data_IF_135916469892
#
_entry.id   IF_135916469892
#
_cell.length_a   1.000
_cell.length_b   1.000
_cell.length_c   1.000
_cell.angle_alpha   90.00
_cell.angle_beta   90.00
_cell.angle_gamma   90.00
#
_symmetry.space_group_name_H-M   'P 1'
#
loop_
_entity.id
_entity.type
_entity.pdbx_description
1 polymer ?
#
# COMPACT_ATOMS: atom_id res chain seq x y z
N UNK A 1 -13.73 -26.43 18.75
CA UNK A 1 -12.51 -25.37 18.72
C UNK A 1 -12.81 -24.43 17.56
N UNK A 2 -13.76 -23.51 18.25
CA UNK A 2 -14.31 -22.46 17.56
C UNK A 2 -13.24 -21.07 17.38
N UNK A 3 -12.55 -21.04 16.09
CA UNK A 3 -12.04 -19.97 15.75
C UNK A 3 -12.83 -19.06 14.76
N UNK A 4 -13.26 -17.73 15.54
CA UNK A 4 -14.20 -16.61 15.27
C UNK A 4 -13.02 -15.33 14.93
N UNK A 5 -12.49 -15.61 14.81
CA UNK A 5 -11.44 -14.87 13.87
C UNK A 5 -11.92 -14.07 12.68
N UNK A 6 -12.31 -12.89 11.86
CA UNK A 6 -12.60 -13.14 10.72
C UNK A 6 -11.55 -12.80 10.00
N UNK A 7 -11.28 -12.63 9.17
CA UNK A 7 -10.16 -12.44 7.74
C UNK A 7 -10.26 -11.29 6.91
N UNK A 8 -9.33 -10.52 7.10
CA UNK A 8 -9.83 -9.11 6.22
C UNK A 8 -8.44 -8.99 5.15
N UNK A 9 -8.84 -9.20 3.63
CA UNK A 9 -7.67 -9.31 2.33
C UNK A 9 -7.99 -8.08 1.53
N UNK A 10 -6.43 -7.58 1.26
CA UNK A 10 -6.41 -6.02 0.85
C UNK A 10 -5.46 -6.54 -0.20
N UNK A 11 -6.05 -6.10 -1.46
CA UNK A 11 -5.33 -6.06 -2.67
C UNK A 11 -4.81 -4.52 -3.46
N UNK A 12 -3.79 -4.20 -3.05
CA UNK A 12 -3.42 -3.00 -3.84
C UNK A 12 -2.57 -3.03 -4.91
N UNK A 13 -3.85 -3.13 -6.15
CA UNK A 13 -3.56 -3.05 -7.54
C UNK A 13 -2.38 -1.45 -7.96
N UNK A 14 -2.62 -0.87 -9.12
CA UNK A 14 -2.13 -0.22 -9.73
C UNK A 14 -3.25 1.22 -9.77
N UNK A 15 -4.28 0.93 -9.92
CA UNK A 15 -5.45 1.59 -10.22
C UNK A 15 -6.38 1.75 -8.70
N UNK A 16 -6.54 0.60 -8.38
CA UNK A 16 -7.66 0.19 -7.12
C UNK A 16 -7.04 -0.60 -6.05
N UNK A 17 -7.74 -0.02 -5.08
CA UNK A 17 -7.31 -0.88 -3.85
C UNK A 17 -8.52 -2.04 -3.52
N UNK A 18 -8.91 -3.25 -3.91
CA UNK A 18 -9.54 -3.98 -3.22
C UNK A 18 -9.61 -4.84 -1.68
N UNK A 19 -10.86 -4.60 -0.86
CA UNK A 19 -11.14 -5.62 -0.02
C UNK A 19 -12.33 -6.33 0.51
N UNK A 20 -11.80 -7.23 1.02
CA UNK A 20 -12.31 -7.99 1.14
C UNK A 20 -12.47 -9.42 2.41
N UNK A 21 -13.86 -9.12 2.78
CA UNK A 21 -13.69 -9.30 4.32
C UNK A 21 -14.45 -10.77 4.75
N UNK A 22 -14.35 -11.59 5.55
CA UNK A 22 -14.91 -12.66 5.88
C UNK A 22 -15.28 -12.96 7.05
N UNK A 23 -16.17 -13.41 7.43
CA UNK A 23 -16.65 -14.20 9.31
C UNK A 23 -17.13 -15.38 9.15
N UNK A 24 -17.00 -16.28 9.64
CA UNK A 24 -17.28 -17.47 9.98
C UNK A 24 -17.89 -18.45 8.68
N UNK A 25 -16.09 -18.01 7.78
CA UNK A 25 -15.74 -19.08 6.67
C UNK A 25 -16.68 -18.33 4.88
N UNK A 26 -17.52 -17.13 5.83
CA UNK A 26 -18.14 -16.84 4.29
C UNK A 26 -17.74 -15.13 4.35
N UNK A 27 -17.86 -14.64 2.68
CA UNK A 27 -17.81 -13.28 2.31
C UNK A 27 -18.83 -12.67 3.28
N UNK A 28 -18.28 -11.56 3.57
CA UNK A 28 -19.16 -10.57 4.20
C UNK A 28 -19.44 -8.83 3.49
N UNK A 29 -18.01 -8.84 3.42
CA UNK A 29 -17.91 -7.17 2.62
C UNK A 29 -17.18 -7.46 1.65
N UNK A 30 -17.40 -6.25 0.65
CA UNK A 30 -16.41 -5.80 -0.65
C UNK A 30 -16.66 -4.33 -0.55
N UNK A 31 -14.80 -4.01 -0.97
CA UNK A 31 -15.07 -2.60 -1.38
C UNK A 31 -13.88 -2.05 -2.25
N UNK A 32 -14.36 -1.39 -2.91
CA UNK A 32 -13.09 -1.16 -4.45
C UNK A 32 -13.27 0.40 -3.85
N UNK A 33 -11.88 0.58 -3.50
CA UNK A 33 -11.24 2.45 -3.28
C UNK A 33 -10.58 2.53 -4.78
N UNK A 34 -11.01 3.76 -5.35
CA UNK A 34 -9.82 3.84 -6.74
C UNK A 34 -8.68 4.59 -6.23
N UNK A 35 -7.93 4.47 -5.82
CA UNK A 35 -6.82 5.11 -5.37
C UNK A 35 -6.08 4.30 -4.72
N UNK A 36 -4.65 3.93 -5.10
CA UNK A 36 -4.05 2.75 -5.03
C UNK A 36 -2.28 3.04 -5.74
N UNK A 37 -1.54 2.62 -5.98
CA UNK A 37 0.45 2.10 -6.43
C UNK A 37 0.24 3.37 -7.68
N UNK A 38 -0.85 3.68 -8.32
CA UNK A 38 -0.51 4.63 -9.48
C UNK A 38 -0.06 6.07 -8.76
N UNK A 39 -0.44 6.60 -7.67
CA UNK A 39 -0.40 7.73 -7.12
C UNK A 39 1.25 7.37 -6.21
N UNK A 40 1.65 6.22 -5.72
CA UNK A 40 3.28 6.17 -5.47
C UNK A 40 3.85 6.68 -6.60
N UNK A 41 3.55 6.11 -7.43
CA UNK A 41 4.32 6.12 -8.97
C UNK A 41 4.39 7.38 -9.30
N UNK A 42 2.91 8.51 -9.24
CA UNK A 42 3.13 10.13 -9.39
C UNK A 42 4.42 10.93 -8.33
N UNK A 43 4.13 10.57 -6.85
CA UNK A 43 4.82 10.92 -6.48
C UNK A 43 6.49 10.64 -6.70
N UNK A 44 6.57 9.80 -6.90
CA UNK A 44 8.36 8.96 -7.58
C UNK A 44 8.41 10.01 -8.21
N UNK A 45 7.44 10.00 -9.19
CA UNK A 45 7.51 10.62 -10.60
C UNK A 45 7.76 12.49 -10.12
N UNK A 46 7.22 13.20 -9.22
CA UNK A 46 7.20 14.37 -8.77
C UNK A 46 8.19 14.86 -8.02
N UNK A 47 8.67 14.12 -6.53
CA UNK A 47 9.76 14.14 -5.91
C UNK A 47 11.41 14.12 -6.99
N UNK A 48 11.64 13.01 -8.01
CA UNK A 48 12.60 12.78 -8.74
C UNK A 48 13.05 13.72 -9.89
N UNK A 49 11.76 14.22 -10.24
CA UNK A 49 11.89 15.22 -11.82
C UNK A 49 11.99 13.85 -12.92
N UNK A 50 11.22 12.66 -12.78
CA UNK A 50 11.87 11.61 -13.59
C UNK A 50 10.35 11.18 -14.22
N UNK A 51 10.46 10.54 -15.42
CA UNK A 51 9.62 9.96 -16.52
C UNK A 51 7.99 9.03 -15.34
N UNK A 52 6.58 8.87 -15.64
CA UNK A 52 6.32 8.27 -14.85
C UNK A 52 6.01 6.57 -15.30
N UNK A 53 6.72 5.95 -16.20
CA UNK A 53 7.32 4.83 -16.95
C UNK A 53 8.62 4.76 -15.95
N UNK A 54 9.57 5.46 -16.00
CA UNK A 54 10.85 5.37 -15.42
C UNK A 54 10.26 5.09 -13.70
N UNK A 55 9.73 6.05 -12.96
CA UNK A 55 8.73 6.06 -11.27
C UNK A 55 8.61 4.71 -11.08
N UNK A 56 7.55 4.03 -11.97
CA UNK A 56 7.22 2.70 -12.25
C UNK A 56 8.39 2.30 -11.91
N UNK A 57 9.09 1.93 -12.53
CA UNK A 57 10.43 0.86 -12.89
C UNK A 57 11.19 1.02 -11.39
N UNK A 58 11.18 2.27 -11.23
CA UNK A 58 12.22 2.15 -10.03
C UNK A 58 11.49 1.94 -8.77
N UNK A 59 10.12 2.56 -8.43
CA UNK A 59 8.96 1.43 -7.43
C UNK A 59 8.92 0.29 -7.23
N UNK A 60 8.62 -0.10 -8.80
CA UNK A 60 8.89 -2.09 -8.51
C UNK A 60 10.06 -2.80 -8.20
N UNK A 61 11.21 -1.90 -8.53
CA UNK A 61 12.35 -2.55 -8.50
C UNK A 61 13.15 -2.25 -6.84
N UNK A 62 13.02 -1.25 -6.31
CA UNK A 62 13.86 -0.74 -5.31
C UNK A 62 12.55 -0.09 -4.33
N UNK A 63 11.87 -0.23 -4.17
CA UNK A 63 10.69 0.30 -3.61
C UNK A 63 10.88 -0.42 -1.77
N UNK A 64 10.50 0.40 -0.89
CA UNK A 64 10.58 0.06 0.47
C UNK A 64 9.65 0.88 1.13
N UNK A 65 8.10 0.61 1.61
CA UNK A 65 7.38 1.24 2.19
C UNK A 65 7.95 1.29 4.02
N UNK A 66 8.64 0.71 4.48
CA UNK A 66 9.58 0.37 5.58
C UNK A 66 10.96 1.00 5.78
N UNK A 67 10.54 2.21 5.22
CA UNK A 67 12.17 3.29 5.90
C UNK A 67 13.30 2.58 6.50
N UNK A 68 12.88 2.18 7.60
CA UNK A 68 13.67 1.61 8.39
C UNK A 68 14.51 0.44 8.61
N UNK A 69 14.06 -0.20 7.37
CA UNK A 69 15.03 -1.40 7.34
C UNK A 69 15.78 -1.35 6.25
N UNK A 70 15.44 0.24 5.27
CA UNK A 70 16.38 -0.21 4.28
C UNK A 70 18.62 -0.04 4.40
N UNK A 71 18.96 -0.25 4.21
CA UNK A 71 20.73 0.17 4.25
C UNK A 71 20.82 1.32 4.17
N UNK A 72 21.78 2.02 4.59
CA UNK A 72 22.36 3.09 4.78
C UNK A 72 23.32 3.30 3.77
N UNK A 73 23.91 2.45 2.79
CA UNK A 73 24.86 2.50 2.01
C UNK A 73 24.12 2.37 0.79
N UNK A 74 22.75 2.18 1.12
CA UNK A 74 22.59 1.53 -0.94
C UNK A 74 21.84 2.53 -1.76
N UNK A 75 22.41 2.65 -2.85
CA UNK A 75 21.73 3.57 -4.02
C UNK A 75 21.25 3.05 -5.08
N UNK A 76 20.42 3.95 -5.65
CA UNK A 76 19.28 3.31 -6.52
C UNK A 76 19.90 4.50 -8.22
N UNK A 77 19.41 4.17 -8.90
CA UNK A 77 19.92 4.90 -10.51
C UNK A 77 18.70 6.10 -10.91
N UNK A 78 18.36 6.92 -10.98
CA UNK A 78 17.18 7.58 -11.51
C UNK A 78 17.56 8.17 -12.79
N UNK A 79 16.56 7.80 -13.77
CA UNK A 79 16.65 8.39 -14.99
C UNK A 79 16.18 9.93 -15.09
N UNK A 80 16.77 11.06 -15.71
CA UNK A 80 16.26 12.16 -15.94
C UNK A 80 15.48 12.63 -16.76
N UNK A 81 14.37 13.61 -16.54
CA UNK A 81 14.12 14.28 -18.05
C UNK A 81 14.93 15.30 -18.76
N UNK A 82 14.64 14.94 -19.88
CA UNK A 82 15.25 16.52 -20.71
C UNK A 82 16.58 15.96 -21.42
N UNK A 83 16.60 14.32 -21.84
CA UNK A 83 18.32 14.09 -22.02
C UNK A 83 19.55 14.14 -21.03
N UNK A 84 19.16 14.84 -19.72
CA UNK A 84 19.95 14.64 -18.70
C UNK A 84 20.55 13.14 -18.06
N UNK A 85 22.20 13.13 -18.00
CA UNK A 85 22.16 11.74 -17.53
C UNK A 85 21.52 11.30 -16.30
N UNK A 86 21.53 10.14 -16.21
CA UNK A 86 20.75 9.69 -15.14
C UNK A 86 21.66 10.12 -13.64
N UNK A 87 20.68 9.94 -12.30
CA UNK A 87 21.29 10.47 -11.12
C UNK A 87 21.20 9.29 -10.41
N UNK A 88 22.58 9.20 -9.02
CA UNK A 88 22.73 8.16 -8.02
C UNK A 88 22.07 9.01 -7.47
N UNK A 89 21.01 8.35 -6.61
CA UNK A 89 21.01 9.26 -5.07
C UNK A 89 19.98 7.61 -3.84
N UNK A 90 20.36 7.86 -2.77
CA UNK A 90 20.28 6.42 -1.66
C UNK A 90 18.57 6.36 -1.57
N UNK A 91 19.15 5.09 -1.84
CA UNK A 91 17.75 4.30 -1.68
C UNK A 91 16.52 4.61 -0.59
N UNK A 92 17.31 5.29 0.40
CA UNK A 92 16.37 6.43 1.67
C UNK A 92 15.53 6.75 1.40
N UNK A 93 15.80 7.98 0.43
CA UNK A 93 15.11 8.53 -0.14
C UNK A 93 14.18 8.56 -1.29
N UNK A 94 13.91 7.32 -2.25
CA UNK A 94 12.56 6.84 -2.70
C UNK A 94 11.92 6.12 -1.28
N UNK A 95 13.06 5.68 0.08
CA UNK A 95 11.32 5.24 1.00
C UNK A 95 11.04 6.29 1.49
N UNK A 96 11.34 7.25 1.56
CA UNK A 96 10.50 8.79 2.54
C UNK A 96 9.19 9.12 1.48
N UNK A 97 9.21 8.91 -0.27
CA UNK A 97 8.51 8.91 -0.61
C UNK A 97 7.66 8.31 -0.65
N UNK A 98 8.01 6.73 -0.69
CA UNK A 98 6.99 6.06 -0.47
C UNK A 98 6.28 5.44 0.66
N UNK A 99 7.11 5.39 1.69
CA UNK A 99 6.53 4.77 3.20
C UNK A 99 5.25 5.84 3.25
N UNK A 100 5.05 7.30 3.37
CA UNK A 100 4.01 7.98 3.81
C UNK A 100 2.85 7.63 2.69
N UNK A 101 2.80 7.27 1.56
CA UNK A 101 2.07 7.38 0.74
C UNK A 101 1.14 5.56 0.92
N UNK A 102 2.05 4.20 1.68
CA UNK A 102 1.55 3.54 1.82
C UNK A 102 0.93 3.63 2.96
N UNK A 103 1.14 4.48 3.68
CA UNK A 103 0.78 4.98 5.17
C UNK A 103 -0.74 5.19 4.82
N UNK A 104 -1.01 6.08 4.23
CA UNK A 104 -2.26 6.65 3.75
C UNK A 104 -3.05 5.75 3.03
N UNK A 105 -2.81 4.53 1.96
CA UNK A 105 -3.43 4.17 1.49
C UNK A 105 -4.03 2.83 2.51
N UNK A 106 -3.07 2.70 3.45
CA UNK A 106 -3.54 1.65 4.55
C UNK A 106 -4.15 2.47 5.79
N UNK A 107 -4.07 3.43 5.62
CA UNK A 107 -5.33 4.50 6.62
C UNK A 107 -6.60 4.58 6.16
N UNK A 108 -6.72 4.41 4.94
CA UNK A 108 -7.87 4.42 4.23
C UNK A 108 -8.56 3.24 4.08
N UNK A 109 -7.74 1.72 3.58
CA UNK A 109 -8.41 0.48 3.68
C UNK A 109 -9.16 0.70 5.66
N UNK A 110 -8.07 0.94 6.71
CA UNK A 110 -8.51 1.00 7.96
C UNK A 110 -9.27 1.84 8.49
N UNK A 111 -9.87 2.55 7.62
CA UNK A 111 -10.70 3.39 7.69
C UNK A 111 -12.22 3.36 7.50
N UNK A 112 -12.41 1.81 6.23
CA UNK A 112 -13.31 1.71 5.82
C UNK A 112 -13.46 0.10 6.71
N UNK A 113 -12.12 -0.63 7.28
CA UNK A 113 -12.80 -1.56 8.47
C UNK A 113 -13.39 -1.10 9.43
N UNK A 114 -12.88 -0.15 10.05
CA UNK A 114 -13.53 0.65 11.60
C UNK A 114 -15.09 1.01 10.98
N UNK A 115 -15.59 1.64 9.92
CA UNK A 115 -16.59 1.90 10.15
C UNK A 115 -17.58 0.58 9.25
N UNK A 116 -16.88 -0.74 8.90
CA UNK A 116 -17.60 -1.73 9.07
C UNK A 116 -18.24 -2.06 10.79
N UNK A 117 -16.96 -2.09 11.13
CA UNK A 117 -17.32 -2.32 12.71
C UNK A 117 -18.36 -1.89 12.81
N UNK A 118 -18.18 -0.91 13.02
CA UNK A 118 -19.47 0.10 13.77
C UNK A 118 -20.84 -0.08 13.36
N UNK A 119 -20.83 -0.14 11.84
CA UNK A 119 -21.94 -0.53 11.40
C UNK A 119 -22.72 -1.73 11.91
N UNK A 120 -21.47 -2.83 11.74
CA UNK A 120 -22.33 -4.41 12.48
C UNK A 120 -22.34 -4.38 13.98
N UNK A 121 -22.06 -3.74 14.35
CA UNK A 121 -22.00 -3.10 16.07
C UNK A 121 -23.65 -2.82 16.22
N UNK A 122 -23.98 -2.06 15.59
CA UNK A 122 -25.22 -1.08 15.67
C UNK A 122 -26.29 -1.96 15.32
N UNK A 123 -25.75 -3.43 14.87
CA UNK A 123 -26.82 -4.29 14.07
C UNK A 123 -26.83 -5.41 15.11
N UNK A 124 -25.98 -5.30 16.13
CA UNK A 124 -25.77 -7.08 16.92
C UNK A 124 -25.38 -7.54 16.24
N UNK A 125 -24.41 -7.75 15.10
CA UNK A 125 -23.98 -8.73 14.55
C UNK A 125 -22.29 -8.86 15.17
N UNK A 126 -21.65 -9.79 14.50
CA UNK A 126 -20.08 -9.81 15.16
C UNK A 126 -19.32 -9.09 14.46
N UNK A 127 -18.38 -8.53 14.98
CA UNK A 127 -17.80 -7.45 14.72
C UNK A 127 -16.33 -8.32 13.24
N UNK A 128 -16.25 -7.71 12.45
CA UNK A 128 -14.52 -8.35 11.41
C UNK A 128 -13.52 -7.78 12.04
N UNK A 129 -12.28 -8.35 12.04
CA UNK A 129 -11.14 -8.36 12.78
C UNK A 129 -10.45 -6.84 12.64
N UNK A 130 -9.25 -6.66 13.06
CA UNK A 130 -9.24 -5.03 13.78
C UNK A 130 -8.27 -4.81 11.89
N UNK A 131 -7.78 -3.73 11.56
CA UNK A 131 -7.33 -3.32 10.75
C UNK A 131 -5.78 -4.16 10.55
N UNK A 132 -5.14 -4.07 11.67
CA UNK A 132 -3.91 -5.41 12.15
C UNK A 132 -3.80 -6.54 11.78
N UNK A 133 -5.23 -7.30 11.49
CA UNK A 133 -5.34 -8.42 11.01
C UNK A 133 -5.77 -8.54 9.33
N UNK A 134 -5.56 -7.82 8.41
CA UNK A 134 -5.60 -7.76 7.13
C UNK A 134 -4.32 -8.20 6.35
N UNK A 135 -4.77 -8.84 6.04
CA UNK A 135 -3.29 -9.99 4.86
C UNK A 135 -3.11 -8.97 3.60
N UNK A 136 -2.11 -8.34 3.69
CA UNK A 136 -1.86 -7.24 2.10
C UNK A 136 -0.93 -8.34 1.23
N UNK A 137 -1.74 -8.55 0.20
CA UNK A 137 -1.18 -9.39 -0.84
C UNK A 137 0.09 -9.27 -1.19
N UNK A 138 0.74 -7.78 -1.24
CA UNK A 138 1.64 -7.08 -2.09
C UNK A 138 2.73 -6.29 -1.18
N UNK A 139 2.18 -6.16 0.19
CA UNK A 139 3.65 -5.43 0.91
C UNK A 139 4.48 -6.00 1.44
N UNK A 140 5.60 -6.21 0.56
CA UNK A 140 6.35 -7.28 0.63
C UNK A 140 7.31 -8.00 -0.34
N UNK A 141 6.71 -7.69 -1.64
CA UNK A 141 7.79 -8.43 -3.06
C UNK A 141 8.69 -7.43 -3.13
N UNK A 142 10.12 -7.42 -2.83
CA UNK A 142 10.79 -8.56 -2.48
C UNK A 142 11.80 -8.94 -1.09
#
# INVERSE_FOLDING_TARGET
MNVSWGVCVVDIGGGTMDIAVYTGGALRHTKVIPYAGNVVTSDIAYAFGTPPSDAEAIKVRHGCALGSIVGKDESVEVPSVGGRPPRSLQRQTLAEVIEPRYTELLNLVNEEILQLQEQLRQQGGKTPPGGGDCIDRRCGAN
#
